data_IF_639558640445
#
_entry.id   IF_639558640445
#
_cell.length_a   1.000
_cell.length_b   1.000
_cell.length_c   1.000
_cell.angle_alpha   90.00
_cell.angle_beta   90.00
_cell.angle_gamma   90.00
#
_symmetry.space_group_name_H-M   'P 1'
#
loop_
_entity.id
_entity.type
_entity.pdbx_description
1 polymer ?
#
# COMPACT_ATOMS: atom_id res chain seq x y z
N UNK A 1 20.85 -39.32 -5.04
CA UNK A 1 20.51 -39.05 -4.81
C UNK A 1 20.09 -38.65 -4.64
N UNK A 2 20.50 -38.97 -4.53
CA UNK A 2 19.74 -37.94 -4.68
C UNK A 2 19.37 -37.68 -3.86
N UNK A 3 19.48 -37.34 -3.84
CA UNK A 3 19.13 -37.12 -3.41
C UNK A 3 19.37 -36.51 -2.87
N UNK A 4 18.91 -36.42 -2.99
CA UNK A 4 18.98 -35.75 -2.76
C UNK A 4 19.15 -34.44 -2.37
N UNK A 5 19.32 -34.07 -2.82
CA UNK A 5 19.79 -32.60 -2.68
C UNK A 5 18.49 -31.86 -3.50
N UNK A 6 17.77 -31.17 -3.06
CA UNK A 6 16.57 -30.46 -3.49
C UNK A 6 17.09 -29.67 -4.84
N UNK A 7 16.80 -30.32 -6.01
CA UNK A 7 17.51 -30.10 -7.10
C UNK A 7 17.76 -28.18 -7.29
N UNK A 8 18.69 -27.50 -7.65
CA UNK A 8 18.77 -26.13 -7.76
C UNK A 8 17.18 -26.04 -8.81
N UNK A 9 17.48 -26.47 -9.49
CA UNK A 9 15.96 -26.33 -10.53
C UNK A 9 14.76 -26.32 -9.72
N UNK A 10 14.55 -26.88 -9.12
CA UNK A 10 13.22 -26.46 -8.00
C UNK A 10 13.44 -25.54 -7.15
N UNK A 11 14.44 -25.35 -7.19
CA UNK A 11 14.51 -23.86 -5.81
C UNK A 11 14.26 -22.84 -6.80
N UNK A 12 14.55 -22.40 -8.03
CA UNK A 12 14.67 -21.83 -8.75
C UNK A 12 13.13 -21.61 -9.60
N UNK A 13 12.09 -22.56 -9.50
CA UNK A 13 10.90 -22.28 -10.21
C UNK A 13 10.27 -21.65 -9.55
N UNK A 14 9.50 -20.58 -9.75
CA UNK A 14 8.38 -20.18 -9.41
C UNK A 14 7.64 -20.75 -8.44
N UNK A 15 7.35 -20.40 -7.32
CA UNK A 15 6.67 -21.00 -5.91
C UNK A 15 4.78 -20.84 -5.99
N UNK A 16 4.10 -21.49 -5.50
CA UNK A 16 2.89 -21.19 -5.62
C UNK A 16 3.07 -20.33 -4.40
N UNK A 17 1.78 -19.45 -4.54
CA UNK A 17 1.83 -18.72 -3.41
C UNK A 17 1.00 -19.26 -2.23
N UNK A 18 1.67 -19.21 -0.94
CA UNK A 18 1.58 -19.52 0.42
C UNK A 18 -0.18 -19.25 0.89
N UNK A 19 -0.20 -20.04 1.70
CA UNK A 19 -1.67 -19.88 2.05
C UNK A 19 -1.24 -18.34 3.20
N UNK A 20 0.24 -18.17 3.63
CA UNK A 20 0.53 -16.89 3.99
C UNK A 20 0.76 -15.78 3.33
N UNK A 21 0.83 -15.77 2.62
CA UNK A 21 1.33 -14.56 1.80
C UNK A 21 0.12 -13.86 1.93
N UNK A 22 -1.32 -14.47 1.68
CA UNK A 22 -2.47 -13.73 1.85
C UNK A 22 -2.43 -13.25 3.32
N UNK A 23 -2.06 -13.23 4.24
CA UNK A 23 -1.88 -13.21 5.83
C UNK A 23 -1.00 -12.39 5.90
N UNK A 24 0.49 -12.64 5.10
CA UNK A 24 1.38 -11.93 5.07
C UNK A 24 1.25 -10.20 4.38
N UNK A 25 0.76 -9.65 3.27
CA UNK A 25 1.36 -9.00 2.12
C UNK A 25 -0.46 -8.84 2.35
N UNK A 26 -0.05 -7.38 2.31
CA UNK A 26 -1.70 -6.70 2.29
C UNK A 26 -1.74 -5.75 1.18
N UNK A 27 -2.46 -5.85 -0.02
CA UNK A 27 -2.95 -4.76 -0.98
C UNK A 27 -3.54 -3.81 -0.59
N UNK A 28 -3.32 -2.39 -0.66
CA UNK A 28 -4.27 -1.84 -0.50
C UNK A 28 -4.56 -0.52 -1.69
N UNK A 29 -5.13 0.19 -1.96
CA UNK A 29 -5.42 1.72 -2.98
C UNK A 29 -6.04 2.92 -1.89
N UNK A 30 -5.03 3.98 -2.24
CA UNK A 30 -5.62 4.98 -1.27
C UNK A 30 -6.23 5.88 -2.57
N UNK A 31 -7.60 6.11 -2.02
CA UNK A 31 -8.30 7.09 -2.45
C UNK A 31 -8.46 8.42 -1.74
N UNK A 32 -8.12 10.00 -2.96
CA UNK A 32 -8.56 10.94 -2.06
C UNK A 32 -10.11 12.10 -3.02
N UNK A 33 -10.84 12.25 -2.23
CA UNK A 33 -12.01 12.79 -2.14
C UNK A 33 -11.46 14.01 -3.33
N UNK A 34 -10.69 14.90 -1.92
CA UNK A 34 -9.96 16.33 -2.84
C UNK A 34 -8.85 16.13 -2.64
N UNK A 35 -7.63 16.91 -3.51
CA UNK A 35 -7.03 17.41 -3.86
C UNK A 35 -6.26 18.21 -3.31
N UNK A 36 -5.69 18.75 -1.99
CA UNK A 36 -5.05 19.88 -1.57
C UNK A 36 -4.05 20.29 -2.86
N UNK A 37 -3.29 19.77 -3.03
CA UNK A 37 -2.33 20.37 -3.60
C UNK A 37 -2.33 20.39 -5.02
N UNK A 38 -3.39 19.83 -5.35
CA UNK A 38 -4.13 20.13 -7.27
C UNK A 38 -3.11 19.44 -8.13
N UNK A 39 -2.34 18.32 -7.93
CA UNK A 39 -1.12 17.72 -8.38
C UNK A 39 -1.56 15.96 -8.64
N UNK A 40 -2.00 15.69 -8.12
CA UNK A 40 -1.93 14.52 -7.71
C UNK A 40 -3.38 14.21 -8.05
N UNK A 41 -4.36 14.50 -7.85
CA UNK A 41 -6.31 14.02 -8.48
C UNK A 41 -6.97 14.04 -7.69
N UNK A 42 -7.64 13.34 -7.85
CA UNK A 42 -8.87 12.69 -6.78
C UNK A 42 -9.15 11.30 -7.47
N UNK A 43 -9.59 10.45 -6.47
CA UNK A 43 -9.87 9.48 -7.27
C UNK A 43 -8.63 8.24 -6.18
N UNK A 44 -8.63 7.26 -7.14
CA UNK A 44 -7.75 6.02 -6.95
C UNK A 44 -6.52 6.82 -6.86
N UNK A 45 -5.68 7.43 -6.27
CA UNK A 45 -3.98 8.41 -6.46
C UNK A 45 -2.81 6.99 -6.17
N UNK A 46 -3.19 5.88 -5.28
CA UNK A 46 -2.14 5.20 -5.19
C UNK A 46 -2.67 3.71 -5.31
N UNK A 47 -1.95 2.72 -5.65
CA UNK A 47 -1.69 1.75 -5.43
C UNK A 47 -0.75 0.98 -4.33
N UNK A 48 -0.76 0.19 -3.11
CA UNK A 48 0.69 -0.33 -2.68
C UNK A 48 0.30 -1.84 -1.81
N UNK A 49 1.45 -1.79 -1.28
CA UNK A 49 1.74 -3.09 -0.49
C UNK A 49 2.34 -2.88 0.64
N UNK A 50 1.61 -3.80 1.80
CA UNK A 50 2.32 -3.91 3.26
C UNK A 50 2.80 -5.25 2.98
N UNK A 51 3.72 -5.11 3.50
CA UNK A 51 5.12 -6.58 3.67
C UNK A 51 4.64 -7.29 5.53
N UNK A 52 4.27 -8.23 5.61
CA UNK A 52 4.30 -8.72 6.57
C UNK A 52 5.30 -7.89 7.90
N UNK A 53 6.54 -7.47 7.15
CA UNK A 53 7.25 -6.82 8.04
C UNK A 53 6.82 -5.84 8.14
N UNK A 54 6.36 -5.31 8.03
CA UNK A 54 5.57 -3.88 7.96
C UNK A 54 5.89 -2.87 6.72
N UNK A 55 7.18 -2.75 6.12
CA UNK A 55 7.79 -2.44 5.61
C UNK A 55 6.37 -2.04 4.25
N UNK A 56 6.34 -0.95 3.59
CA UNK A 56 5.20 -0.86 2.79
C UNK A 56 6.10 -0.23 1.30
N UNK A 57 5.50 -1.03 0.63
CA UNK A 57 5.79 0.06 -1.00
C UNK A 57 4.29 0.59 -2.02
N UNK A 58 4.57 1.66 -2.54
CA UNK A 58 3.66 2.44 -2.93
C UNK A 58 3.69 2.74 -4.49
N UNK A 59 2.95 2.56 -5.16
CA UNK A 59 3.19 3.52 -6.47
C UNK A 59 1.70 4.48 -7.17
N UNK A 60 2.65 6.31 -7.08
CA UNK A 60 1.10 6.98 -7.37
C UNK A 60 1.26 6.77 -8.82
N UNK A 61 -0.13 6.73 -8.85
CA UNK A 61 -1.07 6.58 -10.55
C UNK A 61 -0.95 7.84 -11.00
N UNK A 62 -0.49 8.90 -10.76
CA UNK A 62 -0.12 9.90 -11.42
C UNK A 62 0.16 9.81 -12.70
N UNK A 63 0.25 10.64 -13.77
CA UNK A 63 0.31 10.22 -15.48
C UNK A 63 1.95 10.58 -15.47
N UNK A 64 2.71 9.74 -16.41
CA UNK A 64 3.84 9.99 -16.66
C UNK A 64 3.83 11.30 -16.72
N UNK A 65 4.79 11.84 -16.58
CA UNK A 65 6.37 12.06 -15.50
C UNK A 65 6.42 11.56 -14.20
N UNK A 66 5.47 11.95 -13.66
CA UNK A 66 4.90 12.04 -12.41
C UNK A 66 4.74 10.89 -11.47
N UNK A 67 4.53 9.94 -12.08
CA UNK A 67 4.31 8.64 -11.60
C UNK A 67 5.56 8.13 -10.78
N UNK A 68 5.41 7.69 -9.50
CA UNK A 68 6.53 7.29 -9.17
C UNK A 68 6.40 5.93 -7.60
N UNK A 69 7.14 5.35 -7.71
CA UNK A 69 7.50 4.73 -6.99
C UNK A 69 8.42 4.88 -5.21
N UNK A 70 7.53 4.29 -4.22
CA UNK A 70 8.55 4.76 -2.75
C UNK A 70 8.34 3.99 -1.92
N UNK A 71 8.91 3.79 -0.93
CA UNK A 71 9.50 2.77 -0.08
C UNK A 71 9.49 3.50 1.30
N UNK A 72 8.60 2.63 2.53
CA UNK A 72 9.01 2.90 3.73
C UNK A 72 9.22 1.85 4.61
N UNK A 73 9.90 2.51 5.59
CA UNK A 73 10.33 0.88 6.59
C UNK A 73 9.02 1.01 7.51
N UNK A 74 7.74 1.39 7.20
CA UNK A 74 6.53 1.26 7.89
C UNK A 74 5.46 1.66 7.45
N UNK A 75 3.86 1.11 7.17
CA UNK A 75 2.52 1.49 7.27
C UNK A 75 2.35 3.37 7.58
N UNK A 76 3.32 3.07 9.09
CA UNK A 76 2.72 4.24 10.15
C UNK A 76 3.54 5.67 9.15
N UNK A 77 4.89 5.08 8.71
CA UNK A 77 5.88 5.91 8.37
C UNK A 77 4.67 7.12 7.13
N UNK A 78 4.35 5.77 6.08
CA UNK A 78 3.45 5.81 4.74
C UNK A 78 2.54 7.21 5.27
N UNK A 79 1.74 6.87 6.26
CA UNK A 79 0.53 7.51 6.67
C UNK A 79 1.19 8.82 7.42
N UNK A 80 2.27 9.03 8.11
CA UNK A 80 2.65 10.06 8.48
C UNK A 80 3.29 11.57 7.69
N UNK A 81 4.01 10.39 6.75
CA UNK A 81 4.62 11.44 5.71
C UNK A 81 3.51 11.67 4.65
N UNK A 82 2.49 11.05 4.26
CA UNK A 82 1.85 11.74 2.91
C UNK A 82 0.40 11.50 2.94
N UNK A 83 -0.54 11.34 4.42
CA UNK A 83 -1.60 11.53 4.43
C UNK A 83 -2.10 12.30 5.51
N UNK A 84 -1.55 11.89 7.03
CA UNK A 84 -1.84 12.82 8.06
C UNK A 84 -1.86 14.50 8.02
N UNK A 85 -0.14 14.66 6.86
CA UNK A 85 -0.11 16.24 6.73
C UNK A 85 -1.34 16.85 5.95
N UNK A 86 -2.29 16.28 5.46
CA UNK A 86 -3.04 16.85 3.99
C UNK A 86 -4.47 16.03 4.52
N UNK A 87 -5.20 16.78 5.86
CA UNK A 87 -6.37 16.19 6.13
C UNK A 87 -7.68 16.56 5.15
N UNK A 88 -6.97 17.58 4.40
CA UNK A 88 -8.21 18.32 3.64
C UNK A 88 -8.61 17.25 2.34
N UNK A 89 -7.39 16.52 2.13
CA UNK A 89 -7.84 15.38 0.86
C UNK A 89 -8.99 14.27 1.21
N UNK A 90 -9.04 14.29 2.59
CA UNK A 90 -9.89 13.31 2.85
C UNK A 90 -10.22 12.02 2.20
N UNK A 91 -8.48 11.05 3.13
CA UNK A 91 -8.14 10.24 2.67
C UNK A 91 -8.89 8.62 3.01
N UNK A 92 -8.96 7.65 1.65
CA UNK A 92 -9.46 6.78 2.20
C UNK A 92 -8.54 5.49 1.49
N UNK A 93 -8.31 4.51 2.47
CA UNK A 93 -7.30 3.81 2.02
C UNK A 93 -8.10 2.45 2.04
N UNK A 94 -8.38 1.50 1.32
CA UNK A 94 -8.89 0.60 1.05
C UNK A 94 -8.17 -0.49 0.40
N UNK A 95 -8.24 -1.96 1.82
CA UNK A 95 -7.65 -3.19 1.77
C UNK A 95 -8.13 -4.02 0.69
N UNK A 96 -7.02 -5.02 0.44
CA UNK A 96 -7.67 -5.93 -0.47
C UNK A 96 -9.01 -6.54 0.52
N UNK A 97 -9.20 -7.07 1.14
CA UNK A 97 -10.29 -7.89 2.49
C UNK A 97 -11.29 -6.49 2.33
N UNK A 98 -11.70 -5.35 2.12
CA UNK A 98 -12.27 -4.49 2.03
C UNK A 98 -12.53 -3.59 3.56
N UNK A 99 -11.39 -3.52 4.50
CA UNK A 99 -10.84 -2.81 5.68
C UNK A 99 -10.83 -1.90 5.20
N UNK A 100 -11.53 -0.34 5.64
CA UNK A 100 -10.82 0.77 5.21
C UNK A 100 -9.83 1.61 6.92
N UNK A 101 -9.61 2.58 6.08
CA UNK A 101 -8.83 3.62 6.91
C UNK A 101 -9.26 4.76 6.47
N UNK A 102 -10.25 5.48 7.01
CA UNK A 102 -10.97 7.08 6.95
C UNK A 102 -9.77 8.37 7.38
N UNK A 103 -9.31 8.89 6.91
CA UNK A 103 -8.95 10.24 7.55
C UNK A 103 -9.24 11.32 6.65
N UNK A 104 -10.22 11.92 7.59
CA UNK A 104 -10.86 12.99 6.69
C UNK A 104 -10.39 14.48 7.72
N UNK A 105 -10.76 15.75 7.45
CA UNK A 105 -10.35 16.57 8.29
C UNK A 105 -11.82 17.33 9.07
N UNK A 106 -12.74 16.37 9.25
CA UNK A 106 -13.62 16.55 10.44
C UNK A 106 -12.95 15.91 11.81
N UNK A 107 -13.33 16.63 12.87
CA UNK A 107 -12.66 16.77 13.94
C UNK A 107 -13.45 15.14 14.20
N UNK A 108 -13.03 14.70 15.43
CA UNK A 108 -13.11 13.17 15.92
C UNK A 108 -14.40 13.76 16.46
N UNK A 109 -14.98 12.27 16.31
CA UNK A 109 -16.59 12.24 16.66
C UNK A 109 -16.32 12.43 18.33
N UNK A 110 -16.64 13.47 18.75
CA UNK A 110 -16.37 13.73 20.49
C UNK A 110 -17.26 12.36 20.84
N UNK A 111 -17.74 12.14 20.54
CA UNK A 111 -18.45 11.07 20.90
C UNK A 111 -18.48 11.14 21.05
#
# INVERSE_FOLDING_TARGET
DDTTVPSEAEDLKPKKPSNRAPEGIRTFTVCRVSDESGISGTGVVIEGAMFATGHTIIHWLTPAPRGSIAFFDSFEDFIKIHIKPHPSNNTIITFEDGEQMVFDERPAEDG
#
